data_IF_592939596431
#
_entry.id   IF_592939596431
#
_cell.length_a   1.000
_cell.length_b   1.000
_cell.length_c   1.000
_cell.angle_alpha   90.00
_cell.angle_beta   90.00
_cell.angle_gamma   90.00
#
_symmetry.space_group_name_H-M   'P 1'
#
loop_
_entity.id
_entity.type
_entity.pdbx_description
1 polymer ?
#
# COMPACT_ATOMS: atom_id res chain seq x y z
N UNK A 1 8.21 -14.06 -10.67
CA UNK A 1 6.99 -13.92 -10.07
C UNK A 1 5.87 -13.24 -9.56
N UNK A 2 5.01 -13.40 -9.96
CA UNK A 2 3.92 -12.24 -8.74
C UNK A 2 3.73 -12.17 -7.34
N UNK A 3 3.84 -10.91 -6.92
CA UNK A 3 4.12 -10.97 -5.33
C UNK A 3 2.71 -11.54 -4.83
N UNK A 4 2.93 -12.49 -3.72
CA UNK A 4 1.36 -13.07 -3.11
C UNK A 4 1.14 -12.13 -2.15
N UNK A 5 1.97 -11.25 -1.25
CA UNK A 5 1.26 -10.47 -0.73
C UNK A 5 0.21 -9.61 -1.43
N UNK A 6 0.79 -9.38 -2.83
CA UNK A 6 0.01 -8.10 -3.49
C UNK A 6 -1.41 -8.81 -3.59
N UNK A 7 -1.53 -10.09 -3.98
CA UNK A 7 -2.67 -10.85 -4.16
C UNK A 7 -3.39 -11.19 -2.99
N UNK A 8 -2.59 -11.03 -1.88
CA UNK A 8 -3.74 -10.76 -0.72
C UNK A 8 -4.16 -9.29 -0.73
N UNK A 9 -3.29 -8.40 -0.74
CA UNK A 9 -3.74 -7.25 -0.35
C UNK A 9 -4.97 -7.14 -1.43
N UNK A 10 -4.87 -7.79 -2.75
CA UNK A 10 -6.42 -6.81 -3.67
C UNK A 10 -7.24 -8.23 -3.34
N UNK A 11 -7.11 -9.08 -2.56
CA UNK A 11 -8.47 -9.93 -1.96
C UNK A 11 -9.18 -9.24 -0.89
N UNK A 12 -8.20 -8.79 0.01
CA UNK A 12 -8.82 -7.84 1.35
C UNK A 12 -9.63 -7.00 0.91
N UNK A 13 -9.01 -6.08 -0.21
CA UNK A 13 -10.08 -4.72 -0.90
C UNK A 13 -11.52 -5.54 -1.76
N UNK A 14 -10.97 -6.57 -2.22
CA UNK A 14 -12.33 -7.10 -2.29
C UNK A 14 -13.15 -7.88 -1.55
N UNK A 15 -12.91 -8.85 -0.42
CA UNK A 15 -13.72 -8.75 0.17
C UNK A 15 -14.29 -7.83 1.19
N UNK A 16 -13.60 -6.73 1.73
CA UNK A 16 -14.31 -5.69 1.99
C UNK A 16 -15.20 -5.08 1.07
N UNK A 17 -15.04 -4.54 -0.12
CA UNK A 17 -15.63 -4.24 -0.99
C UNK A 17 -17.30 -5.28 -0.89
N UNK A 18 -17.00 -6.27 -1.23
CA UNK A 18 -18.64 -6.74 -1.16
C UNK A 18 -19.40 -7.07 0.25
N UNK A 19 -18.31 -6.84 1.65
CA UNK A 19 -19.24 -7.47 2.64
C UNK A 19 -20.05 -6.22 3.12
N UNK A 20 -20.68 -6.56 3.92
CA UNK A 20 -22.33 -5.84 4.12
C UNK A 20 -21.80 -4.66 5.28
N UNK A 21 -20.85 -4.50 6.03
CA UNK A 21 -20.53 -3.64 6.67
C UNK A 21 -20.18 -2.56 5.82
N UNK A 22 -20.20 -1.12 6.49
CA UNK A 22 -19.58 -0.07 6.54
C UNK A 22 -18.34 -0.25 5.91
N UNK A 23 -18.23 1.05 4.50
CA UNK A 23 -16.66 0.54 3.60
C UNK A 23 -16.14 2.06 4.42
N UNK A 24 -14.59 1.88 4.32
CA UNK A 24 -13.56 2.71 4.84
C UNK A 24 -13.09 3.01 3.58
N UNK A 25 -13.14 1.92 2.56
CA UNK A 25 -12.48 2.22 1.52
C UNK A 25 -13.33 1.24 0.12
N UNK A 26 -13.57 1.28 -0.63
CA UNK A 26 -14.00 0.70 -1.83
C UNK A 26 -12.88 0.41 -3.02
N UNK A 27 -13.07 -1.14 -3.64
CA UNK A 27 -12.42 -1.29 -5.09
C UNK A 27 -12.83 -2.40 -5.93
N UNK A 28 -14.17 -2.00 -6.68
CA UNK A 28 -14.73 -2.70 -7.33
C UNK A 28 -13.78 -3.54 -8.19
N UNK A 29 -12.60 -3.04 -8.85
CA UNK A 29 -11.84 -3.63 -9.52
C UNK A 29 -11.14 -4.90 -8.62
N UNK A 30 -11.30 -4.74 -7.55
CA UNK A 30 -9.91 -5.85 -6.50
C UNK A 30 -10.18 -7.41 -6.73
N UNK A 31 -11.58 -7.57 -7.29
CA UNK A 31 -12.36 -8.53 -7.34
C UNK A 31 -12.01 -9.53 -8.94
N UNK A 32 -11.53 -8.91 -9.32
CA UNK A 32 -10.89 -8.98 -11.19
C UNK A 32 -9.15 -9.68 -10.97
N UNK A 33 -8.58 -8.89 -10.48
CA UNK A 33 -7.25 -9.55 -9.94
C UNK A 33 -6.80 -10.88 -9.03
N UNK A 34 -7.90 -11.21 -8.31
CA UNK A 34 -7.83 -12.11 -7.73
C UNK A 34 -9.20 -13.82 -7.72
N UNK A 35 -8.79 -14.44 -7.74
CA UNK A 35 -9.57 -15.66 -7.78
C UNK A 35 -9.35 -17.08 -6.61
N UNK A 36 -10.05 -18.43 -7.00
CA UNK A 36 -9.85 -19.33 -5.99
C UNK A 36 -8.50 -19.65 -6.00
N UNK A 37 -7.66 -18.98 -6.55
CA UNK A 37 -5.83 -19.77 -6.04
C UNK A 37 -5.60 -18.95 -4.61
N UNK A 38 -5.70 -17.63 -4.90
CA UNK A 38 -5.64 -16.34 -3.74
C UNK A 38 -6.70 -16.67 -2.46
N UNK A 39 -7.88 -17.12 -3.03
CA UNK A 39 -8.67 -17.59 -1.42
C UNK A 39 -8.13 -19.29 -0.91
N UNK A 40 -7.80 -19.69 -1.78
CA UNK A 40 -7.09 -21.05 -1.05
C UNK A 40 -6.09 -20.68 -0.48
N UNK A 41 -4.86 -19.84 -1.03
CA UNK A 41 -3.65 -19.32 -0.48
C UNK A 41 -3.72 -18.71 1.06
N UNK A 42 -4.81 -17.65 0.81
CA UNK A 42 -5.19 -17.04 2.45
C UNK A 42 -5.90 -18.30 3.53
N UNK A 43 -7.01 -19.09 2.79
CA UNK A 43 -7.45 -20.25 3.81
C UNK A 43 -5.72 -21.03 4.38
N UNK A 44 -5.41 -21.59 3.77
CA UNK A 44 -3.82 -22.22 4.21
C UNK A 44 -2.94 -21.61 4.70
N UNK A 45 -3.24 -20.59 4.82
CA UNK A 45 -2.33 -18.93 6.15
C UNK A 45 -2.99 -19.35 7.40
N UNK A 46 -4.36 -19.27 6.77
CA UNK A 46 -5.43 -19.10 7.98
C UNK A 46 -5.17 -20.15 9.04
N UNK A 47 -5.10 -21.14 8.49
CA UNK A 47 -5.17 -22.62 9.20
C UNK A 47 -3.96 -22.78 9.85
N UNK A 48 -2.67 -22.13 9.15
CA UNK A 48 -1.35 -22.45 9.97
C UNK A 48 -1.04 -21.20 11.23
N UNK A 49 -1.97 -19.55 10.88
CA UNK A 49 -1.44 -18.85 11.95
C UNK A 49 -2.53 -17.83 12.63
N UNK A 50 -3.88 -18.79 12.35
CA UNK A 50 -4.67 -17.87 13.10
C UNK A 50 -4.70 -18.70 14.30
N UNK A 51 -5.07 -18.62 15.86
CA UNK A 51 -5.47 -19.47 17.12
C UNK A 51 -6.51 -20.59 16.58
N UNK A 52 -6.11 -22.13 17.02
CA UNK A 52 -7.13 -22.39 17.37
C UNK A 52 -8.71 -22.26 18.38
N UNK A 53 -9.49 -21.25 17.55
CA UNK A 53 -10.72 -20.92 18.44
C UNK A 53 -12.00 -22.13 18.43
N UNK A 54 -12.16 -22.32 19.02
CA UNK A 54 -13.64 -23.26 19.06
C UNK A 54 -14.11 -23.39 18.15
N UNK A 55 -14.69 -24.44 17.75
CA UNK A 55 -15.66 -25.05 16.63
C UNK A 55 -16.90 -24.15 15.67
N UNK A 56 -16.77 -22.80 16.39
CA UNK A 56 -17.90 -21.63 15.70
C UNK A 56 -17.74 -20.95 14.45
N UNK A 57 -16.17 -20.83 14.39
CA UNK A 57 -15.46 -20.17 13.35
C UNK A 57 -14.74 -21.04 11.89
N UNK A 58 -15.44 -22.08 11.93
CA UNK A 58 -14.89 -22.92 11.08
C UNK A 58 -14.71 -22.93 9.68
N UNK A 59 -15.97 -21.96 9.73
CA UNK A 59 -17.06 -21.44 8.24
C UNK A 59 -15.79 -21.14 7.32
N UNK A 60 -15.32 -19.50 7.78
CA UNK A 60 -14.48 -18.77 6.77
C UNK A 60 -13.05 -18.64 7.77
N UNK A 61 -12.39 -19.24 7.33
CA UNK A 61 -10.75 -18.84 7.84
C UNK A 61 -9.89 -17.93 6.89
N UNK A 62 -10.66 -18.02 6.34
CA UNK A 62 -9.91 -16.85 4.88
C UNK A 62 -10.29 -15.52 5.41
N UNK A 63 -11.21 -14.76 5.42
CA UNK A 63 -11.69 -14.02 5.77
C UNK A 63 -11.40 -13.57 7.14
N UNK A 64 -11.24 -14.42 8.29
CA UNK A 64 -10.49 -14.13 9.35
C UNK A 64 -9.16 -13.59 9.68
N UNK A 65 -8.57 -14.31 8.95
CA UNK A 65 -7.23 -14.27 8.16
C UNK A 65 -7.01 -12.36 7.77
N UNK A 66 -8.18 -12.20 6.48
CA UNK A 66 -7.67 -11.04 5.89
C UNK A 66 -8.22 -9.73 7.11
N UNK A 67 -9.40 -9.93 7.28
CA UNK A 67 -9.72 -9.17 8.78
C UNK A 67 -9.28 -8.84 9.72
N UNK A 68 -8.45 -10.02 10.33
CA UNK A 68 -7.41 -9.96 11.45
C UNK A 68 -5.96 -8.96 10.88
N UNK A 69 -5.39 -9.53 9.98
CA UNK A 69 -3.83 -8.86 9.51
C UNK A 69 -3.68 -8.12 8.27
N UNK A 70 -5.13 -8.43 7.61
CA UNK A 70 -4.71 -7.35 6.26
C UNK A 70 -5.62 -5.99 6.25
N UNK A 71 -7.13 -5.88 6.10
CA UNK A 71 -8.00 -4.74 6.37
C UNK A 71 -7.32 -3.59 7.25
N UNK A 72 -7.11 -3.74 8.22
CA UNK A 72 -6.83 -3.10 9.63
C UNK A 72 -5.43 -2.03 9.06
N UNK A 73 -4.37 -2.70 7.89
CA UNK A 73 -3.54 -1.47 7.07
C UNK A 73 -3.77 -0.84 5.92
N UNK A 74 -4.51 -1.82 4.93
CA UNK A 74 -4.82 -2.27 4.00
C UNK A 74 -5.76 -0.34 3.73
N UNK A 75 -7.12 -1.07 4.26
CA UNK A 75 -8.00 0.12 4.47
C UNK A 75 -7.72 1.37 4.45
N UNK A 76 -7.30 2.17 5.15
CA UNK A 76 -6.51 3.40 6.24
C UNK A 76 -5.48 3.64 5.09
N UNK A 77 -4.73 2.88 5.19
CA UNK A 77 -3.39 3.62 3.86
C UNK A 77 -4.20 4.09 2.73
N UNK A 78 -4.48 3.38 1.72
CA UNK A 78 -5.24 3.57 0.60
C UNK A 78 -5.99 4.43 1.09
N UNK A 79 -7.08 4.87 1.86
CA UNK A 79 -8.45 5.64 1.69
C UNK A 79 -7.39 6.87 2.14
N UNK A 80 -6.70 6.46 3.03
CA UNK A 80 -5.71 7.99 3.20
C UNK A 80 -4.76 8.36 2.30
N UNK A 81 -3.99 8.01 1.16
CA UNK A 81 -3.58 7.96 -0.03
C UNK A 81 -4.71 8.88 -1.04
N UNK A 82 -5.99 8.44 -1.13
CA UNK A 82 -6.71 9.15 -2.47
C UNK A 82 -7.39 9.82 -2.46
N UNK A 83 -7.85 10.43 -1.20
CA UNK A 83 -8.04 11.16 -0.22
C UNK A 83 -7.49 12.50 -0.25
N UNK A 84 -6.21 12.45 -0.11
CA UNK A 84 -5.04 13.18 -0.60
C UNK A 84 -4.87 14.08 -2.11
N UNK A 85 -4.42 12.70 -3.06
CA UNK A 85 -5.28 13.09 -4.33
C UNK A 85 -6.05 14.10 -4.83
N UNK A 86 -7.51 13.13 -3.94
CA UNK A 86 -8.89 13.89 -4.35
C UNK A 86 -8.79 15.41 -4.22
N UNK A 87 -8.30 15.74 -3.07
CA UNK A 87 -8.20 16.57 -2.17
C UNK A 87 -7.21 17.91 -3.13
N UNK A 88 -6.13 17.06 -3.42
CA UNK A 88 -5.01 18.32 -4.70
C UNK A 88 -5.92 18.20 -5.81
N UNK A 89 -6.47 17.11 -6.76
CA UNK A 89 -7.31 17.86 -7.59
C UNK A 89 -7.93 18.72 -7.87
N UNK A 90 -8.70 19.32 -6.80
CA UNK A 90 -9.58 20.05 -6.82
C UNK A 90 -9.04 21.76 -7.31
N UNK A 91 -7.82 21.61 -6.78
CA UNK A 91 -7.53 23.11 -7.05
C UNK A 91 -6.54 22.83 -8.14
N UNK A 92 -6.40 22.00 -9.29
CA UNK A 92 -5.77 21.72 -10.42
C UNK A 92 -4.87 20.22 -10.67
N UNK A 93 -4.57 20.60 -11.94
CA UNK A 93 -3.84 18.88 -12.15
C UNK A 93 -3.12 18.59 -11.20
N UNK A 94 -2.67 17.35 -11.45
CA UNK A 94 -1.79 16.59 -10.07
C UNK A 94 -1.19 15.25 -10.57
N UNK A 95 0.25 15.03 -10.25
CA UNK A 95 0.81 13.62 -10.99
C UNK A 95 0.51 12.64 -9.83
N UNK A 96 -0.35 11.77 -10.00
CA UNK A 96 -0.20 10.39 -8.47
C UNK A 96 0.84 10.04 -9.01
N UNK A 97 1.41 8.97 -8.18
CA UNK A 97 3.23 8.51 -8.71
C UNK A 97 3.13 7.17 -7.19
N UNK A 98 2.67 6.26 -7.79
CA UNK A 98 2.42 5.05 -7.12
C UNK A 98 4.10 4.13 -6.99
N UNK A 99 4.38 4.28 -5.80
CA UNK A 99 5.26 3.42 -5.78
C UNK A 99 5.48 2.05 -5.09
N UNK A 100 6.29 0.99 -5.93
CA UNK A 100 5.58 0.09 -5.63
C UNK A 100 3.97 -0.29 -5.55
N UNK A 101 3.20 -0.42 -6.63
CA UNK A 101 1.81 -0.19 -6.94
C UNK A 101 0.95 -1.24 -7.07
N UNK A 102 1.76 -2.49 -6.99
CA UNK A 102 1.27 -3.88 -7.33
C UNK A 102 0.29 -3.79 -7.64
N UNK A 103 -0.75 -4.55 -7.16
CA UNK A 103 -2.02 -4.40 -7.81
C UNK A 103 -3.21 -3.70 -7.45
N UNK A 104 -2.96 -1.89 -7.07
CA UNK A 104 -3.36 -1.04 -6.94
C UNK A 104 -4.55 -1.02 -8.32
N UNK A 105 -5.44 -0.50 -8.15
CA UNK A 105 -6.55 -0.40 -8.65
C UNK A 105 -6.87 0.84 -8.74
N UNK A 106 -6.13 2.01 -8.64
CA UNK A 106 -6.49 3.69 -8.83
C UNK A 106 -6.77 3.88 -10.51
N UNK A 107 -5.76 4.15 -11.03
CA UNK A 107 -6.01 4.23 -12.52
C UNK A 107 -7.44 3.58 -13.14
N UNK A 108 -8.01 2.50 -12.35
CA UNK A 108 -8.90 1.81 -13.16
C UNK A 108 -10.14 2.47 -12.70
N UNK A 109 -10.19 3.07 -11.20
CA UNK A 109 -11.45 3.84 -10.85
C UNK A 109 -11.54 5.37 -11.06
N UNK A 110 -9.91 5.75 -11.14
CA UNK A 110 -10.21 7.31 -11.56
C UNK A 110 -10.89 7.54 -12.90
N UNK A 111 -11.80 8.33 -12.57
CA UNK A 111 -12.67 9.27 -13.60
C UNK A 111 -11.90 10.49 -13.92
N UNK A 112 -11.25 11.53 -13.10
CA UNK A 112 -10.44 12.34 -13.34
C UNK A 112 -9.73 12.70 -14.59
N UNK A 113 -10.08 13.72 -15.32
CA UNK A 113 -9.19 14.24 -16.05
C UNK A 113 -7.82 15.09 -15.27
N UNK A 114 -7.88 15.37 -14.31
CA UNK A 114 -6.89 16.16 -13.87
C UNK A 114 -5.36 15.17 -13.05
N UNK A 115 -5.42 14.22 -12.86
CA UNK A 115 -4.91 12.91 -12.21
C UNK A 115 -4.10 12.45 -13.10
N UNK A 116 -2.73 12.51 -13.64
CA UNK A 116 -1.73 11.77 -14.40
C UNK A 116 -0.96 10.62 -13.46
N UNK A 117 -1.79 9.36 -13.79
CA UNK A 117 -1.00 8.55 -13.09
C UNK A 117 0.58 7.31 -13.44
N UNK A 118 1.18 7.56 -12.53
CA UNK A 118 2.08 6.81 -12.50
C UNK A 118 2.43 5.68 -11.92
N UNK A 119 2.26 4.23 -12.03
CA UNK A 119 2.76 2.88 -11.78
C UNK A 119 3.94 2.64 -11.99
N UNK A 120 5.03 2.13 -10.88
CA UNK A 120 5.94 2.02 -10.57
C UNK A 120 6.14 0.96 -10.00
N UNK A 121 6.74 -0.53 -10.04
CA UNK A 121 6.83 -1.99 -9.63
C UNK A 121 8.36 -2.55 -10.23
N UNK A 122 8.21 -3.79 -10.12
CA UNK A 122 9.15 -4.94 -10.56
C UNK A 122 8.27 -5.04 -12.10
N UNK A 123 9.43 -5.60 -12.89
CA UNK A 123 8.80 -5.93 -14.37
C UNK A 123 7.34 -7.24 -13.55
N UNK A 124 7.91 -8.36 -13.43
CA UNK A 124 6.58 -9.06 -13.49
C UNK A 124 5.57 -8.94 -13.00
N UNK A 125 5.60 -8.09 -11.95
CA UNK A 125 4.02 -7.89 -11.09
C UNK A 125 3.16 -6.74 -12.19
N UNK A 126 4.27 -5.73 -13.16
CA UNK A 126 3.68 -4.90 -13.85
C UNK A 126 3.33 -5.47 -15.22
N UNK A 127 3.67 -6.78 -15.65
CA UNK A 127 3.19 -7.62 -16.94
C UNK A 127 1.88 -7.81 -16.53
N UNK A 128 1.81 -8.31 -15.01
CA UNK A 128 0.48 -9.19 -14.94
C UNK A 128 -0.49 -8.75 -14.56
N UNK A 129 -0.26 -7.32 -14.40
CA UNK A 129 -0.97 -6.30 -14.10
C UNK A 129 -1.86 -5.13 -15.49
N UNK A 130 -0.64 -5.44 -16.34
CA UNK A 130 -0.81 -5.20 -17.89
C UNK A 130 -2.25 -5.74 -18.53
N UNK A 131 -1.61 -7.12 -18.28
CA UNK A 131 -2.29 -8.42 -18.78
C UNK A 131 -3.68 -8.58 -18.54
N UNK A 132 -3.87 -8.47 -17.00
CA UNK A 132 -5.41 -8.21 -16.51
C UNK A 132 -6.12 -7.34 -17.09
N UNK A 133 -5.78 -6.03 -16.86
CA UNK A 133 -6.04 -4.84 -17.01
C UNK A 133 -6.73 -4.60 -18.60
N UNK A 134 -5.65 -5.15 -19.77
CA UNK A 134 -6.24 -5.31 -20.79
C UNK A 134 -6.92 -6.79 -21.43
N UNK A 135 -7.44 -7.84 -20.66
CA UNK A 135 -8.97 -8.24 -20.59
C UNK A 135 -10.04 -7.90 -20.05
N UNK A 136 -9.97 -6.97 -18.99
CA UNK A 136 -11.29 -6.12 -18.60
C UNK A 136 -11.29 -4.73 -19.18
N UNK A 137 -10.63 -4.18 -19.93
CA UNK A 137 -11.04 -3.01 -20.38
C UNK A 137 -10.53 -2.88 -22.10
N UNK A 138 -11.45 -3.75 -22.77
CA UNK A 138 -11.57 -4.08 -24.67
C UNK A 138 -11.55 -3.08 -25.26
N UNK A 139 -11.94 -1.92 -24.77
CA UNK A 139 -12.90 -0.53 -25.07
C UNK A 139 -11.93 0.64 -25.02
N UNK A 140 -11.48 0.97 -24.06
CA UNK A 140 -10.98 2.24 -23.17
C UNK A 140 -10.14 1.47 -22.35
N UNK A 141 -9.13 2.14 -22.33
CA UNK A 141 -7.60 1.77 -21.53
C UNK A 141 -7.81 2.75 -20.51
N UNK A 142 -7.69 2.51 -19.60
CA UNK A 142 -7.13 3.64 -17.95
C UNK A 142 -6.28 4.19 -18.58
N UNK A 143 -5.62 5.58 -18.33
CA UNK A 143 -4.43 6.33 -18.74
C UNK A 143 -4.03 5.89 -17.96
N UNK A 144 -2.56 5.46 -17.80
CA UNK A 144 -1.54 5.27 -16.76
C UNK A 144 -0.27 4.81 -17.28
N UNK A 145 0.83 5.77 -16.61
CA UNK A 145 2.15 5.60 -17.06
C UNK A 145 3.00 4.03 -16.35
N UNK A 146 2.98 2.56 -16.53
CA UNK A 146 3.32 1.75 -16.20
C UNK A 146 5.18 2.01 -16.24
N UNK A 147 5.57 2.05 -14.98
CA UNK A 147 7.61 2.28 -15.37
C UNK A 147 7.78 0.61 -14.06
N UNK A 148 8.97 0.62 -15.08
CA UNK A 148 9.46 -0.70 -14.25
C UNK A 148 10.65 0.05 -13.11
N UNK A 149 10.44 -0.33 -12.12
CA UNK A 149 11.90 -0.32 -11.25
C UNK A 149 12.14 -1.34 -10.30
N UNK A 150 13.32 -1.10 -10.20
CA UNK A 150 13.28 -1.99 -8.57
C UNK A 150 14.50 -0.97 -7.73
N UNK A 151 13.83 -0.31 -6.59
CA UNK A 151 14.26 0.02 -5.96
C UNK A 151 16.10 -0.13 -5.31
N UNK A 152 16.44 -1.16 -5.46
CA UNK A 152 17.38 -1.62 -4.89
C UNK A 152 18.94 -1.30 -5.94
N UNK A 153 18.29 -0.94 -7.12
CA UNK A 153 19.06 -0.92 -8.25
C UNK A 153 18.69 0.52 -8.81
N UNK A 154 17.50 0.64 -9.59
CA UNK A 154 17.38 1.96 -10.17
C UNK A 154 17.27 3.11 -9.27
N UNK A 155 17.42 4.47 -10.04
CA UNK A 155 17.09 5.85 -9.59
C UNK A 155 15.96 6.11 -9.86
N UNK A 156 15.00 6.62 -9.40
CA UNK A 156 13.37 6.66 -9.38
C UNK A 156 13.44 8.42 -10.67
N UNK A 157 14.47 9.01 -9.73
CA UNK A 157 14.53 10.23 -11.12
C UNK A 157 14.58 9.50 -12.60
N UNK A 158 15.32 8.69 -12.75
CA UNK A 158 15.55 8.63 -14.04
C UNK A 158 14.28 7.55 -14.77
N UNK A 159 13.97 6.98 -13.81
CA UNK A 159 12.57 6.06 -14.11
C UNK A 159 11.48 6.70 -14.64
N UNK A 160 11.04 7.79 -14.09
CA UNK A 160 10.09 8.67 -13.50
C UNK A 160 10.84 9.87 -15.04
N UNK A 161 11.86 10.24 -15.23
CA UNK A 161 11.80 11.16 -16.37
C UNK A 161 11.79 10.44 -17.62
N UNK A 162 11.67 9.17 -18.01
CA UNK A 162 11.72 8.64 -19.11
C UNK A 162 10.33 8.19 -19.61
N UNK A 163 9.15 8.03 -18.76
CA UNK A 163 8.24 7.88 -18.44
C UNK A 163 7.44 9.43 -18.94
N UNK A 164 7.99 10.48 -18.81
CA UNK A 164 7.47 11.44 -19.20
C UNK A 164 6.47 12.32 -18.02
N UNK A 165 7.20 12.29 -16.76
CA UNK A 165 6.83 12.68 -15.06
C UNK A 165 7.30 14.28 -15.55
N UNK A 166 6.86 15.00 -15.20
CA UNK A 166 6.61 16.81 -14.78
C UNK A 166 7.24 17.19 -13.73
N UNK A 167 8.66 17.54 -13.66
CA UNK A 167 8.48 17.95 -12.19
C UNK A 167 8.02 18.96 -11.63
N UNK A 168 7.43 20.33 -13.02
CA UNK A 168 6.80 21.67 -12.62
C UNK A 168 5.26 21.62 -12.34
N UNK A 169 4.79 20.10 -12.52
CA UNK A 169 3.74 19.57 -12.10
C UNK A 169 3.52 19.28 -10.53
N UNK A 170 2.64 19.68 -9.48
CA UNK A 170 2.78 19.03 -8.34
C UNK A 170 2.52 17.47 -8.33
N UNK A 171 2.26 16.72 -7.34
CA UNK A 171 2.73 15.42 -7.51
C UNK A 171 2.52 15.11 -5.87
N UNK A 172 1.47 13.59 -6.00
CA UNK A 172 1.11 13.25 -4.66
C UNK A 172 1.64 11.50 -5.03
N UNK A 173 3.03 11.41 -3.94
CA UNK A 173 3.99 10.15 -4.20
C UNK A 173 3.30 9.08 -3.17
N UNK A 174 2.74 8.22 -3.51
CA UNK A 174 2.64 6.98 -2.48
C UNK A 174 3.51 5.82 -2.69
N UNK A 175 3.91 5.28 -1.35
CA UNK A 175 4.98 4.42 -0.83
C UNK A 175 4.04 3.33 -0.26
N UNK A 176 3.26 2.86 -0.47
CA UNK A 176 2.63 1.70 0.38
C UNK A 176 2.69 0.28 0.39
N UNK A 177 3.37 -0.32 1.64
CA UNK A 177 3.54 -1.71 2.01
C UNK A 177 4.61 -1.81 1.27
N UNK A 178 5.68 -0.83 0.94
CA UNK A 178 6.95 -1.12 0.49
C UNK A 178 8.17 -1.13 1.38
N UNK A 179 7.70 -0.31 2.46
CA UNK A 179 8.82 0.43 3.85
C UNK A 179 8.92 -1.36 4.41
N UNK A 180 8.07 -2.50 4.64
CA UNK A 180 7.81 -3.63 5.44
C UNK A 180 9.16 -4.53 4.77
N UNK A 181 9.56 -4.14 3.01
CA UNK A 181 10.58 -5.11 2.46
C UNK A 181 11.76 -4.78 2.20
N UNK A 182 11.96 -3.09 2.29
CA UNK A 182 13.12 -2.66 1.85
C UNK A 182 14.28 -2.35 3.30
N UNK A 183 15.14 -2.27 3.44
CA UNK A 183 15.79 -1.57 4.45
C UNK A 183 15.56 0.48 4.38
N UNK A 184 15.93 1.11 5.99
CA UNK A 184 15.27 2.15 5.85
C UNK A 184 16.20 2.84 5.24
N UNK A 185 17.28 2.98 4.65
CA UNK A 185 18.60 3.57 4.24
C UNK A 185 18.15 3.53 2.94
N UNK A 186 17.42 2.39 2.27
CA UNK A 186 17.16 2.45 0.79
C UNK A 186 16.00 3.11 0.51
N UNK A 187 15.38 3.07 1.78
CA UNK A 187 13.83 4.00 1.67
C UNK A 187 13.90 5.04 1.76
N UNK A 188 14.74 5.64 2.34
CA UNK A 188 15.20 7.21 2.69
C UNK A 188 15.70 8.19 1.33
N UNK A 189 16.89 6.74 0.78
CA UNK A 189 17.29 7.39 -0.35
C UNK A 189 16.44 7.79 -1.29
N UNK A 190 15.15 6.79 -1.43
CA UNK A 190 14.21 7.27 -2.59
C UNK A 190 13.65 8.42 -2.33
N UNK A 191 12.98 8.52 -0.99
CA UNK A 191 12.28 9.86 -0.18
C UNK A 191 13.03 10.94 -0.81
N UNK A 192 14.86 10.94 -0.40
CA UNK A 192 15.65 11.87 -1.17
C UNK A 192 15.91 12.14 -2.36
N UNK A 193 15.22 10.89 -3.46
CA UNK A 193 15.39 11.29 -5.21
C UNK A 193 14.10 12.07 -4.83
N UNK A 194 12.79 11.70 -4.70
CA UNK A 194 11.77 12.27 -4.79
C UNK A 194 11.41 13.78 -4.20
N UNK A 195 12.17 13.73 -3.40
CA UNK A 195 12.04 15.35 -2.82
C UNK A 195 12.99 16.30 -4.00
N UNK A 196 14.23 15.50 -4.29
CA UNK A 196 14.53 16.54 -5.31
C UNK A 196 14.17 17.33 -7.07
N UNK A 197 12.82 16.16 -7.00
CA UNK A 197 12.25 16.46 -8.72
C UNK A 197 10.68 16.62 -8.23
N UNK A 198 10.25 17.20 -7.14
CA UNK A 198 9.05 17.14 -6.92
C UNK A 198 8.46 18.72 -7.06
N UNK A 199 8.11 19.01 -7.53
CA UNK A 199 7.43 20.36 -7.33
C UNK A 199 6.87 21.00 -5.97
N UNK A 200 7.13 22.41 -5.68
CA UNK A 200 6.11 22.83 -4.32
C UNK A 200 5.07 22.70 -4.15
N UNK A 201 4.50 22.44 -3.02
CA UNK A 201 3.60 21.58 -2.31
C UNK A 201 3.14 20.14 -3.06
N UNK A 202 4.33 19.35 -3.37
CA UNK A 202 3.86 17.88 -3.46
C UNK A 202 3.58 17.42 -2.14
N UNK A 203 3.62 16.24 -2.40
CA UNK A 203 3.39 15.55 -1.03
C UNK A 203 3.80 13.81 -0.86
N UNK A 204 4.42 13.39 0.02
CA UNK A 204 5.00 12.28 0.00
C UNK A 204 4.17 11.44 0.70
N UNK A 205 3.25 10.17 0.71
CA UNK A 205 2.65 9.26 1.75
C UNK A 205 2.82 8.15 1.96
N UNK A 206 3.32 7.16 3.08
CA UNK A 206 3.89 6.53 2.70
C UNK A 206 3.43 5.95 4.18
N UNK A 207 3.35 4.14 4.74
CA UNK A 207 3.33 3.26 5.71
C UNK A 207 4.43 2.41 6.28
N UNK A 208 4.46 2.81 7.49
CA UNK A 208 5.56 1.81 7.96
C UNK A 208 5.23 0.87 9.55
N UNK A 209 5.95 -0.17 9.72
CA UNK A 209 5.28 -0.48 11.33
C UNK A 209 6.55 0.20 12.21
N UNK A 210 6.50 -0.29 13.32
CA UNK A 210 7.69 0.32 14.42
C UNK A 210 8.17 -0.94 14.88
N UNK A 211 9.26 -0.46 15.04
CA UNK A 211 10.34 -2.08 15.33
C UNK A 211 10.44 -2.19 16.67
N UNK A 212 9.79 -3.73 16.67
CA UNK A 212 9.64 -4.47 18.36
C UNK A 212 11.13 -4.45 19.04
N UNK A 213 10.77 -4.66 20.21
CA UNK A 213 11.94 -4.71 21.12
C UNK A 213 13.12 -6.10 20.69
N UNK A 214 11.81 -6.91 20.85
CA UNK A 214 12.48 -7.79 20.32
C UNK A 214 11.86 -8.75 18.59
N UNK A 215 12.77 -8.63 17.85
CA UNK A 215 12.31 -8.78 16.23
C UNK A 215 11.81 -10.34 15.85
N UNK A 216 12.47 -10.84 17.26
CA UNK A 216 12.36 -12.73 16.77
C UNK A 216 11.21 -12.88 17.96
N UNK A 217 10.42 -11.99 18.22
CA UNK A 217 9.35 -12.60 19.10
C UNK A 217 7.93 -12.97 18.04
N UNK A 218 8.11 -14.27 18.00
CA UNK A 218 6.80 -14.34 16.72
C UNK A 218 5.21 -14.78 17.16
N UNK A 219 5.14 -14.41 18.67
CA UNK A 219 3.92 -14.30 19.38
C UNK A 219 2.92 -12.68 19.00
N UNK A 220 3.36 -11.92 19.02
CA UNK A 220 3.39 -10.44 18.66
C UNK A 220 2.35 -10.24 17.04
N UNK A 221 1.67 -9.97 16.74
CA UNK A 221 0.62 -9.39 15.77
C UNK A 221 1.29 -9.14 15.04
N UNK A 222 2.23 -8.26 14.97
CA UNK A 222 3.27 -8.09 13.52
C UNK A 222 4.69 -9.32 13.42
N UNK A 223 5.01 -10.18 14.75
CA UNK A 223 5.86 -11.37 14.44
C UNK A 223 5.09 -12.48 13.27
N UNK A 224 3.47 -12.38 13.64
CA UNK A 224 2.52 -13.34 12.91
C UNK A 224 2.56 -12.70 11.17
N UNK A 225 2.42 -11.60 11.25
CA UNK A 225 2.67 -10.94 9.89
C UNK A 225 3.31 -11.10 9.05
N UNK A 226 4.84 -10.75 9.59
CA UNK A 226 6.35 -11.28 9.06
C UNK A 226 5.81 -12.72 8.86
N UNK A 227 5.89 -13.59 9.51
CA UNK A 227 5.83 -15.09 9.11
C UNK A 227 4.70 -15.54 8.12
N UNK A 228 3.26 -15.09 8.05
CA UNK A 228 2.60 -14.51 6.89
C UNK A 228 3.50 -14.60 5.30
N UNK A 229 3.95 -12.95 5.61
CA UNK A 229 4.96 -12.62 4.69
C UNK A 229 5.85 -13.86 4.16
N UNK A 230 6.85 -14.18 4.88
CA UNK A 230 7.80 -15.16 4.70
C UNK A 230 7.03 -16.00 3.83
N UNK A 231 6.02 -16.83 4.48
CA UNK A 231 5.29 -18.06 3.82
C UNK A 231 5.04 -17.58 2.44
N UNK A 232 4.50 -16.39 1.91
CA UNK A 232 4.48 -15.94 0.75
C UNK A 232 6.02 -15.93 -0.15
N UNK A 233 7.23 -16.30 0.47
CA UNK A 233 8.15 -16.23 -0.03
C UNK A 233 8.74 -14.49 -0.22
N UNK A 234 7.98 -13.75 0.75
CA UNK A 234 8.37 -12.08 0.77
C UNK A 234 8.75 -12.11 2.80
N UNK A 235 10.69 -12.03 2.45
CA UNK A 235 10.46 -11.34 3.61
C UNK A 235 10.51 -10.42 4.35
N UNK A 236 9.67 -9.94 5.33
CA UNK A 236 9.67 -8.49 5.70
C UNK A 236 11.28 -8.26 6.63
N UNK A 237 11.36 -7.21 6.36
CA UNK A 237 12.61 -6.38 7.20
C UNK A 237 12.37 -5.94 8.40
N UNK A 238 13.15 -5.62 9.32
CA UNK A 238 12.98 -4.76 10.67
C UNK A 238 12.33 -3.52 10.74
N UNK A 239 11.27 -3.38 11.34
CA UNK A 239 10.09 -1.97 11.47
C UNK A 239 11.22 -0.76 11.49
N UNK A 240 10.50 0.31 11.59
CA UNK A 240 11.33 1.47 11.84
C UNK A 240 11.03 1.59 13.22
N UNK A 241 12.08 2.72 13.68
CA UNK A 241 11.98 3.43 14.82
C UNK A 241 11.02 4.93 14.39
N UNK A 242 10.25 5.28 15.05
CA UNK A 242 9.37 6.70 14.60
C UNK A 242 10.42 8.04 14.64
N UNK A 243 10.61 7.93 15.73
CA UNK A 243 12.06 8.99 16.48
C UNK A 243 13.12 9.58 15.11
N UNK A 244 13.25 7.73 14.56
CA UNK A 244 14.38 7.83 13.42
C UNK A 244 13.60 7.93 11.99
N UNK A 245 12.50 7.61 11.55
CA UNK A 245 11.52 8.00 10.93
C UNK A 245 11.37 9.89 10.30
N UNK A 246 11.11 10.43 11.38
CA UNK A 246 10.78 11.78 11.30
C UNK A 246 12.09 12.23 10.66
N UNK A 247 13.32 12.07 11.35
CA UNK A 247 15.13 12.42 11.30
C UNK A 247 15.02 12.33 9.72
N UNK A 248 15.26 11.23 9.59
CA UNK A 248 15.80 11.01 8.22
C UNK A 248 14.69 11.52 7.51
N UNK A 249 13.46 11.56 6.86
CA UNK A 249 12.69 12.14 6.28
C UNK A 249 12.96 14.31 6.16
N UNK A 250 13.16 14.45 7.54
CA UNK A 250 13.96 15.84 7.28
C UNK A 250 15.18 15.98 6.74
N UNK A 251 16.07 15.44 7.05
CA UNK A 251 17.21 14.84 6.08
C UNK A 251 16.94 15.00 4.87
N UNK A 252 15.94 14.17 4.34
CA UNK A 252 15.94 13.70 2.94
C UNK A 252 15.33 14.97 2.22
N UNK A 253 15.24 16.42 3.00
CA UNK A 253 14.69 17.30 2.08
C UNK A 253 12.80 17.53 2.51
N UNK A 254 12.73 16.85 3.32
CA UNK A 254 10.81 17.22 3.76
C UNK A 254 11.31 18.68 4.61
N UNK A 255 9.91 19.06 4.32
CA UNK A 255 10.03 20.51 4.69
C UNK A 255 8.93 20.29 6.14
N UNK A 256 7.85 19.46 6.13
CA UNK A 256 7.18 18.95 7.19
C UNK A 256 6.85 17.34 7.34
N UNK A 257 6.69 16.35 8.11
CA UNK A 257 5.90 15.26 8.46
C UNK A 257 4.79 15.28 9.73
N UNK A 258 3.55 14.72 8.83
CA UNK A 258 2.31 14.31 9.93
C UNK A 258 2.86 12.50 10.18
N UNK A 259 2.91 12.14 11.53
CA UNK A 259 3.12 11.26 11.80
C UNK A 259 1.87 10.21 12.17
N UNK A 260 0.45 9.74 11.44
CA UNK A 260 -0.67 9.05 12.18
C UNK A 260 0.18 7.71 12.98
N UNK A 261 -0.03 7.94 14.15
CA UNK A 261 -0.08 6.82 15.36
C UNK A 261 -0.90 6.19 14.95
N UNK A 262 -0.94 4.33 15.62
CA UNK A 262 -1.95 3.63 15.37
C UNK A 262 -3.69 4.42 15.48
N UNK A 263 -3.19 4.96 17.05
CA UNK A 263 -4.44 5.86 17.70
C UNK A 263 -5.48 6.58 16.92
N UNK A 264 -4.27 7.49 16.04
CA UNK A 264 -4.51 8.22 15.17
C UNK A 264 -5.51 8.00 13.33
N UNK A 265 -5.03 6.96 13.32
CA UNK A 265 -5.81 6.11 12.13
C UNK A 265 -6.73 5.14 12.82
N UNK A 266 -6.76 4.87 13.88
CA UNK A 266 -8.26 4.47 14.44
C UNK A 266 -9.26 6.01 14.83
N UNK A 267 -9.07 6.46 15.29
CA UNK A 267 -9.69 7.84 15.19
C UNK A 267 -10.11 8.49 13.93
N UNK A 268 -9.47 8.05 12.44
CA UNK A 268 -9.86 9.42 11.35
C UNK A 268 -10.92 7.96 10.85
N UNK A 269 -10.08 6.69 10.62
CA UNK A 269 -10.82 5.48 9.59
C UNK A 269 -11.72 4.97 10.14
N UNK A 270 -11.45 4.26 11.65
CA UNK A 270 -12.15 3.11 12.09
C UNK A 270 -13.38 3.84 13.27
N UNK A 271 -14.37 2.86 12.66
CA UNK A 271 -15.70 3.21 13.88
C UNK A 271 -15.99 1.86 14.39
N UNK A 272 -17.23 1.96 15.68
CA UNK A 272 -17.84 0.73 16.20
C UNK A 272 -18.60 0.04 14.89
N UNK A 273 -19.07 0.35 14.06
CA UNK A 273 -19.77 0.08 13.23
C UNK A 273 -19.35 -1.08 12.06
N UNK A 274 -17.50 -0.40 11.57
CA UNK A 274 -17.17 -1.11 10.97
C UNK A 274 -16.33 -2.58 11.65
N UNK A 275 -16.44 -2.38 13.14
CA UNK A 275 -16.08 -3.64 13.56
C UNK A 275 -14.45 -4.13 13.24
N UNK A 276 -13.39 -2.77 13.42
CA UNK A 276 -12.28 -3.09 12.75
C UNK A 276 -11.56 -2.24 13.32
N UNK A 277 -10.40 -2.35 13.31
CA UNK A 277 -9.70 -1.41 14.51
C UNK A 277 -8.23 -1.27 13.32
N UNK A 278 -6.92 -0.36 14.09
CA UNK A 278 -5.73 -0.16 13.17
C UNK A 278 -5.24 -1.22 13.48
N UNK A 279 -4.00 -1.31 13.05
CA UNK A 279 -3.36 -2.69 13.23
C UNK A 279 -2.20 -1.77 14.13
N UNK A 280 -1.78 -2.81 15.37
CA UNK A 280 -0.59 -2.59 16.10
C UNK A 280 0.67 -1.89 15.89
N UNK A 281 1.66 -0.98 16.24
CA UNK A 281 2.33 -0.44 15.67
C UNK A 281 2.77 -0.15 14.27
N UNK A 282 1.30 0.14 13.28
CA UNK A 282 1.60 0.70 12.05
C UNK A 282 0.75 2.01 11.91
N UNK A 283 2.08 2.68 11.20
CA UNK A 283 1.63 4.16 10.97
C UNK A 283 1.53 4.66 9.87
N UNK A 284 0.92 5.77 9.53
CA UNK A 284 0.40 6.27 8.34
C UNK A 284 1.21 7.77 8.07
N UNK A 285 2.41 7.82 7.20
CA UNK A 285 3.24 9.13 7.35
C UNK A 285 2.45 10.33 6.19
N UNK A 286 2.54 11.70 6.62
CA UNK A 286 2.20 12.27 5.36
C UNK A 286 3.62 13.11 5.39
N UNK A 287 4.01 13.77 4.15
CA UNK A 287 5.68 14.45 4.12
C UNK A 287 4.90 15.66 3.07
N UNK A 288 5.01 16.74 3.01
CA UNK A 288 4.85 17.81 2.52
C UNK A 288 6.68 18.94 2.06
N UNK A 289 6.64 18.51 0.64
CA UNK A 289 7.65 18.90 -0.04
C UNK A 289 7.32 20.02 -0.76
#
# INVERSE_FOLDING_TARGET
MISKTALLCALARAVHTHAKSEKIFEDEFAIDFVGLKEYRLARNLARRFLPARNSASKEYPAKELIEHYFLPIILPRNRFAEDIVETKQKTGDVQYVLLGAGLDTFALRNKSQNVDVFELDLYETQVFKIERTRELFTKKRPKVHFVEIDFNKDSIISRLANAGFNPKKRSVFSILGVSYYIPIEIFFKTIAEISKIAAPNSVIVFDYYEKERDSADCTTKIGRLKQIAASCGERMVDGYDPAQVIDLARKSGIQYCHDLSPKDIDDAFFNPSTGLSSFEGVHLMYCGL
#
